data_IF_363121410397
#
_entry.id   IF_363121410397
#
_cell.length_a   1.000
_cell.length_b   1.000
_cell.length_c   1.000
_cell.angle_alpha   90.00
_cell.angle_beta   90.00
_cell.angle_gamma   90.00
#
_symmetry.space_group_name_H-M   'P 1'
#
loop_
_entity.id
_entity.type
_entity.pdbx_description
1 polymer ?
#
# COMPACT_ATOMS: atom_id res chain seq x y z
N UNK A 1 -13.50 8.03 -20.40
CA UNK A 1 -12.45 7.53 -19.16
C UNK A 1 -13.01 6.91 -17.95
N UNK A 2 -13.21 5.76 -17.58
CA UNK A 2 -13.92 5.02 -16.63
C UNK A 2 -12.51 5.72 -15.40
N UNK A 3 -13.43 6.02 -14.48
CA UNK A 3 -12.76 6.12 -13.16
C UNK A 3 -12.22 4.58 -12.26
N UNK A 4 -11.06 4.61 -11.71
CA UNK A 4 -10.65 3.45 -10.75
C UNK A 4 -11.51 3.62 -9.72
N UNK A 5 -11.82 2.32 -9.29
CA UNK A 5 -12.20 1.90 -8.15
C UNK A 5 -11.76 0.95 -7.09
N UNK A 6 -10.28 0.59 -7.42
CA UNK A 6 -9.55 0.31 -6.62
C UNK A 6 -8.24 1.40 -6.37
N UNK A 7 -8.41 0.87 -4.84
CA UNK A 7 -6.85 1.80 -3.48
C UNK A 7 -6.36 0.73 -3.35
N UNK A 8 -5.35 0.88 -3.40
CA UNK A 8 -4.52 0.06 -2.15
C UNK A 8 -3.73 0.80 -1.47
N UNK A 9 -3.70 0.25 -0.18
CA UNK A 9 -3.53 0.67 1.18
C UNK A 9 -2.05 0.04 1.21
N UNK A 10 -0.98 0.67 1.36
CA UNK A 10 0.44 0.31 2.12
C UNK A 10 0.83 0.31 3.50
N UNK A 11 0.68 -0.82 3.94
CA UNK A 11 0.92 -0.79 5.73
C UNK A 11 2.52 -0.17 5.94
N UNK A 12 2.74 0.41 6.73
CA UNK A 12 4.44 0.76 6.55
C UNK A 12 4.84 1.83 8.48
N UNK A 13 5.91 0.76 8.93
CA UNK A 13 6.47 1.19 9.88
C UNK A 13 7.23 0.58 10.39
N UNK A 14 7.64 0.50 11.68
CA UNK A 14 8.30 -0.01 12.36
C UNK A 14 7.84 -1.53 12.74
N UNK A 15 8.96 -2.67 13.39
CA UNK A 15 8.39 -3.47 14.18
C UNK A 15 7.62 -3.31 15.33
N UNK A 16 6.77 -3.15 15.86
CA UNK A 16 5.95 -1.84 16.89
C UNK A 16 5.53 -3.15 17.58
N UNK A 17 5.53 -4.46 17.22
CA UNK A 17 4.80 -5.78 18.04
C UNK A 17 6.03 -5.78 19.13
N UNK A 18 7.11 -6.14 18.61
CA UNK A 18 8.32 -6.16 19.82
C UNK A 18 8.31 -5.63 21.28
N UNK A 19 7.42 -4.42 21.55
CA UNK A 19 7.43 -4.08 22.93
C UNK A 19 6.27 -4.19 22.90
N UNK A 20 5.22 -5.16 22.71
CA UNK A 20 3.95 -5.20 23.50
C UNK A 20 4.07 -6.79 24.22
N UNK A 21 3.67 -6.97 25.16
CA UNK A 21 3.33 -8.49 25.97
C UNK A 21 2.34 -9.50 25.24
N UNK A 22 2.46 -10.42 24.95
CA UNK A 22 1.72 -12.20 24.29
C UNK A 22 0.55 -11.58 24.42
N UNK A 23 -0.16 -11.11 25.67
CA UNK A 23 -1.76 -10.44 26.05
C UNK A 23 -1.68 -9.52 25.25
N UNK A 24 -1.42 -8.34 25.13
CA UNK A 24 -0.99 -7.07 24.48
C UNK A 24 -1.59 -7.36 22.85
N UNK A 25 -0.27 -8.16 22.06
CA UNK A 25 -0.33 -8.73 20.80
C UNK A 25 -1.34 -9.18 20.70
N UNK A 26 -2.13 -10.69 21.39
CA UNK A 26 -3.18 -11.27 21.17
C UNK A 26 -4.33 -10.84 21.03
N UNK A 27 -4.56 -9.44 21.47
CA UNK A 27 -6.21 -8.40 21.32
C UNK A 27 -5.69 -7.90 19.84
N UNK A 28 -4.38 -7.49 19.80
CA UNK A 28 -4.20 -6.47 18.90
C UNK A 28 -4.56 -7.71 17.28
N UNK A 29 -4.11 -8.72 17.24
CA UNK A 29 -4.31 -9.75 16.18
C UNK A 29 -5.76 -10.11 16.17
N UNK A 30 -6.31 -10.54 17.28
CA UNK A 30 -7.75 -10.36 17.06
C UNK A 30 -8.33 -9.26 16.54
N UNK A 31 -8.02 -8.02 16.68
CA UNK A 31 -9.17 -6.70 16.14
C UNK A 31 -8.39 -6.81 14.63
N UNK A 32 -7.43 -6.69 14.39
CA UNK A 32 -7.19 -7.02 12.84
C UNK A 32 -7.68 -7.99 11.66
N UNK A 33 -7.81 -9.32 12.72
CA UNK A 33 -8.38 -10.01 12.21
C UNK A 33 -10.41 -10.04 11.98
N UNK A 34 -10.51 -8.93 12.59
CA UNK A 34 -12.10 -8.66 12.76
C UNK A 34 -12.10 -7.61 11.38
N UNK A 35 -10.98 -6.96 11.68
CA UNK A 35 -11.06 -5.62 10.81
C UNK A 35 -11.22 -6.23 8.80
N UNK A 36 -10.16 -7.36 8.91
CA UNK A 36 -10.43 -8.09 7.56
C UNK A 36 -11.47 -8.60 7.30
N UNK A 37 -11.68 -9.30 8.30
CA UNK A 37 -13.23 -10.16 8.15
C UNK A 37 -14.02 -9.24 7.55
N UNK A 38 -14.61 -7.83 8.26
CA UNK A 38 -15.54 -7.11 7.80
C UNK A 38 -15.29 -6.42 6.70
N UNK A 39 -14.10 -6.23 6.21
CA UNK A 39 -13.88 -5.66 4.41
C UNK A 39 -14.07 -6.77 3.54
N UNK A 40 -13.74 -7.93 3.78
CA UNK A 40 -13.93 -8.95 3.13
C UNK A 40 -15.56 -9.51 3.06
N UNK A 41 -16.52 -10.01 4.48
CA UNK A 41 -17.70 -10.13 4.31
C UNK A 41 -18.27 -8.95 3.36
N UNK A 42 -17.61 -7.78 3.44
CA UNK A 42 -18.76 -6.24 2.76
C UNK A 42 -18.08 -6.38 1.42
N UNK A 43 -17.48 -7.23 0.85
CA UNK A 43 -16.82 -7.38 -0.78
C UNK A 43 -15.91 -6.59 -0.94
N UNK A 44 -15.48 -5.68 0.01
CA UNK A 44 -14.37 -4.56 -0.24
C UNK A 44 -12.97 -4.92 -0.53
N UNK A 45 -12.79 -6.07 0.10
CA UNK A 45 -11.15 -6.47 0.21
C UNK A 45 -11.16 -7.41 -1.28
N UNK A 46 -10.36 -7.09 -2.54
CA UNK A 46 -9.90 -7.76 -3.15
C UNK A 46 -8.90 -8.90 -2.81
N UNK A 47 -7.71 -7.82 -2.76
CA UNK A 47 -6.32 -9.05 -1.78
C UNK A 47 -5.84 -8.10 -1.05
N UNK A 48 -5.11 -9.27 -0.61
CA UNK A 48 -4.07 -8.25 0.89
C UNK A 48 -3.19 -9.69 1.13
N UNK A 49 -1.71 -8.84 1.64
CA UNK A 49 -0.72 -10.11 1.68
C UNK A 49 0.20 -9.13 2.89
N UNK A 50 0.51 -9.35 3.72
CA UNK A 50 1.50 -9.45 4.71
C UNK A 50 2.99 -9.57 3.53
N UNK A 51 4.37 -8.85 4.31
CA UNK A 51 5.71 -8.74 3.98
C UNK A 51 6.67 -8.87 4.35
N UNK A 52 7.10 -10.27 4.59
CA UNK A 52 8.85 -10.14 5.42
C UNK A 52 9.64 -9.33 5.06
N UNK A 53 10.19 -9.05 6.06
CA UNK A 53 10.92 -7.86 6.18
C UNK A 53 12.62 -8.39 5.45
N UNK A 54 12.85 -9.53 5.01
CA UNK A 54 13.71 -10.14 4.26
C UNK A 54 13.57 -9.45 2.53
N UNK A 55 14.25 -8.88 2.01
CA UNK A 55 14.57 -8.97 0.52
C UNK A 55 15.43 -7.61 0.05
N UNK A 56 15.30 -7.14 -1.00
CA UNK A 56 16.70 -6.23 -1.42
C UNK A 56 15.76 -5.11 -2.48
N UNK A 57 16.96 -3.74 -2.11
CA UNK A 57 16.47 -2.49 -3.27
C UNK A 57 17.30 -2.41 -3.92
N UNK A 58 16.77 -2.54 -5.51
CA UNK A 58 17.81 -2.44 -6.19
C UNK A 58 17.68 -0.98 -7.36
N UNK A 59 18.54 -0.50 -7.16
CA UNK A 59 19.10 1.13 -7.45
C UNK A 59 20.10 1.07 -8.45
N UNK A 60 20.09 2.14 -9.35
CA UNK A 60 21.59 2.29 -9.92
C UNK A 60 21.31 2.51 -11.50
N UNK A 61 22.08 2.82 -12.81
CA UNK A 61 21.72 2.40 -13.76
C UNK A 61 22.02 1.04 -13.97
N UNK A 62 21.46 -0.16 -15.17
CA UNK A 62 21.67 -1.14 -15.14
C UNK A 62 21.48 -2.12 -13.37
N UNK A 63 20.92 -1.54 -12.88
CA UNK A 63 20.38 -2.31 -11.62
C UNK A 63 21.68 -2.97 -10.73
N UNK A 64 22.99 -1.52 -10.42
CA UNK A 64 24.40 -1.90 -10.17
C UNK A 64 24.12 -1.78 -8.73
N UNK A 65 23.07 -0.90 -7.83
CA UNK A 65 23.41 -0.83 -6.66
C UNK A 65 21.89 -2.00 -5.83
N UNK A 66 22.49 -2.67 -5.19
CA UNK A 66 21.42 -3.69 -4.55
C UNK A 66 22.07 -3.45 -2.98
N UNK A 67 20.72 -3.15 -2.18
CA UNK A 67 20.70 -3.01 -0.71
C UNK A 67 19.86 -4.35 -0.22
N UNK A 68 20.53 -5.51 0.70
CA UNK A 68 20.07 -6.50 1.18
C UNK A 68 19.27 -6.67 2.40
N UNK A 69 18.35 -7.41 2.80
CA UNK A 69 17.61 -7.22 3.79
C UNK A 69 18.42 -8.57 4.56
N UNK A 70 17.81 -8.83 5.73
CA UNK A 70 16.57 -8.31 6.32
C UNK A 70 16.87 -6.79 6.51
N UNK A 71 15.63 -6.42 6.60
CA UNK A 71 15.57 -4.63 6.89
C UNK A 71 15.90 -4.90 8.95
N UNK A 72 16.20 -3.97 9.25
CA UNK A 72 16.54 -3.70 10.61
C UNK A 72 14.94 -2.93 11.19
N UNK A 73 14.73 -3.94 12.48
CA UNK A 73 13.40 -3.42 13.11
C UNK A 73 13.27 -2.57 13.62
N UNK A 74 14.17 -1.41 13.45
CA UNK A 74 13.84 -0.13 13.65
C UNK A 74 13.60 0.79 12.51
N UNK A 75 14.12 -0.19 11.60
CA UNK A 75 13.18 0.83 9.94
C UNK A 75 12.18 0.98 9.57
N UNK A 76 11.62 1.95 8.99
CA UNK A 76 10.09 2.16 8.47
C UNK A 76 10.68 1.13 7.09
N UNK A 77 9.47 -0.08 7.47
CA UNK A 77 9.24 -0.66 5.81
C UNK A 77 8.29 -0.89 5.46
N UNK A 78 7.44 -1.23 4.36
CA UNK A 78 6.01 -1.14 4.18
C UNK A 78 6.33 -2.48 4.21
N UNK A 79 5.07 -2.99 4.96
CA UNK A 79 5.31 -4.52 5.67
C UNK A 79 3.78 -5.10 5.23
N UNK A 80 3.09 -4.58 4.34
CA UNK A 80 2.30 -5.06 3.84
C UNK A 80 1.07 -4.52 3.03
N UNK A 81 0.18 -4.98 2.26
CA UNK A 81 -0.77 -4.21 1.48
C UNK A 81 -2.34 -4.54 1.46
N UNK A 82 -2.92 -4.03 1.41
CA UNK A 82 -4.45 -4.99 0.86
C UNK A 82 -4.85 -3.48 -0.48
N UNK A 83 -5.54 -4.56 -1.52
CA UNK A 83 -6.08 -3.89 -2.41
C UNK A 83 -7.53 -3.89 -2.52
N UNK A 84 -8.31 -2.66 -2.16
CA UNK A 84 -9.48 -2.44 -1.41
C UNK A 84 -10.60 -2.01 -3.10
N UNK A 85 -11.94 -1.98 -2.94
CA UNK A 85 -12.39 -1.85 -4.19
C UNK A 85 -13.71 -0.96 -3.79
N UNK A 86 -13.82 0.27 -3.76
CA UNK A 86 -14.81 1.16 -3.25
C UNK A 86 -14.88 2.33 -4.49
N UNK A 87 -15.68 3.18 -4.43
CA UNK A 87 -16.36 4.22 -5.19
C UNK A 87 -15.76 5.42 -4.84
N UNK A 88 -14.97 5.71 -3.43
CA UNK A 88 -13.82 6.60 -3.54
C UNK A 88 -13.37 6.98 -3.25
N UNK A 89 -12.02 7.93 -3.14
CA UNK A 89 -10.68 8.01 -2.27
C UNK A 89 -10.89 8.15 -0.62
N UNK A 90 -12.26 8.77 -0.81
CA UNK A 90 -13.20 9.04 0.71
C UNK A 90 -13.31 7.99 1.56
N UNK A 91 -13.75 6.70 0.49
CA UNK A 91 -14.30 5.57 0.92
C UNK A 91 -12.85 4.94 1.60
N UNK A 92 -11.82 4.88 0.57
CA UNK A 92 -11.18 4.33 1.21
C UNK A 92 -9.87 4.97 2.19
N UNK A 93 -10.00 5.98 2.57
CA UNK A 93 -9.06 6.56 3.39
C UNK A 93 -10.05 6.07 5.01
N UNK A 94 -11.30 6.35 4.63
CA UNK A 94 -12.19 5.74 5.69
C UNK A 94 -11.87 4.09 6.58
N UNK A 95 -11.58 3.78 5.31
CA UNK A 95 -11.30 1.95 5.76
C UNK A 95 -9.79 2.01 6.30
N UNK A 96 -8.70 2.88 6.02
CA UNK A 96 -7.59 3.15 6.65
C UNK A 96 -7.38 3.92 7.79
N UNK A 97 -7.85 4.83 8.22
CA UNK A 97 -8.64 5.24 9.21
C UNK A 97 -9.13 4.24 10.58
N UNK A 98 -9.85 3.15 10.10
CA UNK A 98 -10.60 2.27 10.76
C UNK A 98 -9.57 1.37 11.27
N UNK A 99 -8.23 1.20 10.67
CA UNK A 99 -7.21 0.02 10.78
C UNK A 99 -6.98 0.24 12.36
N UNK A 100 -7.10 -1.27 13.36
CA UNK A 100 -6.45 -1.39 14.36
C UNK A 100 -5.20 -1.07 14.83
N UNK A 101 -3.98 -1.11 13.60
CA UNK A 101 -2.64 -1.16 14.05
C UNK A 101 -2.42 0.31 14.28
N UNK A 102 -2.95 1.51 13.71
CA UNK A 102 -2.60 2.75 13.82
C UNK A 102 -2.45 3.61 15.36
N UNK A 103 -2.97 2.86 16.34
CA UNK A 103 -2.29 3.45 17.61
C UNK A 103 -0.73 3.05 17.57
N UNK A 104 0.13 2.06 16.88
CA UNK A 104 1.55 1.85 16.89
C UNK A 104 2.18 2.50 16.16
N UNK A 105 2.08 3.77 15.92
CA UNK A 105 3.11 4.80 14.76
C UNK A 105 3.28 3.90 13.51
N UNK A 106 2.11 3.65 13.27
CA UNK A 106 2.03 3.09 11.75
C UNK A 106 1.59 4.36 10.68
N UNK A 107 1.92 4.18 9.84
CA UNK A 107 1.61 4.73 8.62
C UNK A 107 0.42 3.57 7.58
N UNK A 108 -0.65 4.25 6.57
CA UNK A 108 -1.04 3.73 5.82
C UNK A 108 -1.04 4.79 4.92
N UNK A 109 -0.43 4.22 3.72
CA UNK A 109 -0.51 5.22 2.01
C UNK A 109 -1.79 4.69 1.72
N UNK A 110 -2.41 5.54 1.14
CA UNK A 110 -3.57 5.21 0.41
C UNK A 110 -3.57 5.94 -1.00
N UNK A 111 -3.43 5.09 -1.96
CA UNK A 111 -3.36 5.24 -3.40
C UNK A 111 -4.00 5.03 -4.59
N UNK A 112 -5.01 5.57 -5.25
CA UNK A 112 -5.61 5.07 -6.11
C UNK A 112 -4.89 4.33 -6.92
N UNK A 113 -5.37 3.30 -7.78
CA UNK A 113 -4.72 2.49 -9.06
C UNK A 113 -5.03 3.03 -10.01
N UNK A 114 -3.96 3.56 -10.70
CA UNK A 114 -4.16 4.30 -12.00
C UNK A 114 -4.52 2.97 -13.16
N UNK A 115 -5.52 4.06 -14.20
CA UNK A 115 -5.79 3.16 -15.19
C UNK A 115 -4.50 2.55 -16.03
N UNK A 116 -4.00 3.48 -16.20
CA UNK A 116 -2.45 4.10 -17.07
C UNK A 116 -0.98 4.24 -15.98
N UNK A 117 0.26 3.57 -16.66
CA UNK A 117 1.49 4.28 -15.86
C UNK A 117 1.50 5.86 -16.62
N UNK A 118 1.81 6.84 -15.27
CA UNK A 118 1.61 7.83 -15.42
C UNK A 118 2.71 8.21 -16.76
N UNK A 119 4.20 7.65 -16.87
CA UNK A 119 4.78 7.78 -18.12
C UNK A 119 4.33 7.69 -19.66
N UNK A 120 3.32 6.57 -19.56
CA UNK A 120 2.63 6.19 -20.81
C UNK A 120 1.83 7.37 -20.97
N UNK A 121 0.68 7.46 -20.12
CA UNK A 121 0.17 8.93 -20.68
C UNK A 121 0.54 10.53 -20.60
N UNK A 122 1.87 10.64 -19.65
CA UNK A 122 2.88 11.29 -20.36
C UNK A 122 3.28 11.25 -22.12
N UNK A 123 3.80 10.58 -22.32
CA UNK A 123 4.42 10.27 -23.80
C UNK A 123 3.71 10.44 -24.83
N UNK A 124 1.75 9.72 -23.97
CA UNK A 124 0.94 10.23 -25.31
C UNK A 124 0.84 11.40 -25.52
N UNK A 125 0.36 12.00 -24.42
CA UNK A 125 0.24 13.68 -24.65
C UNK A 125 0.99 14.69 -25.34
N UNK A 126 2.42 14.17 -25.34
CA UNK A 126 3.24 15.27 -25.87
C UNK A 126 3.28 14.52 -27.44
N UNK A 127 3.28 13.30 -27.58
CA UNK A 127 3.11 12.72 -29.41
C UNK A 127 1.75 13.58 -29.50
N UNK A 128 0.41 13.69 -29.23
CA UNK A 128 -0.39 14.35 -29.33
C UNK A 128 -0.21 16.02 -29.53
N UNK A 129 0.64 16.30 -29.01
CA UNK A 129 1.01 17.93 -28.99
C UNK A 129 2.16 18.24 -30.16
N UNK A 130 2.98 17.27 -30.54
CA UNK A 130 3.58 17.10 -31.76
C UNK A 130 2.72 17.01 -33.06
N UNK A 131 1.99 16.24 -33.19
CA UNK A 131 0.97 15.96 -34.12
C UNK A 131 -0.22 17.04 -34.38
N UNK A 132 -0.48 17.48 -33.61
CA UNK A 132 -1.08 18.87 -33.74
C UNK A 132 -0.06 19.94 -34.11
N UNK A 133 0.74 20.47 -33.58
CA UNK A 133 2.06 21.24 -34.04
C UNK A 133 2.47 21.08 -35.59
N UNK A 134 2.18 19.81 -35.91
CA UNK A 134 3.12 19.77 -37.19
C UNK A 134 1.87 19.98 -38.32
N UNK A 135 0.53 19.55 -38.03
CA UNK A 135 -0.47 20.31 -38.93
C UNK A 135 -0.80 21.23 -39.00
#
# INVERSE_FOLDING_TARGET
MEKTNEYLLLFQGKAWWNSLSAEELQKVMDQVKAWFERLTGSGKLKAAQPLAREGAIISGRNGRVVADGPFAESKEVIGGYALVQVNSLNEAIAIARSCPTLEFDMQIEVRPVGEECPMTKHARQMLAEEQFAAA
#
